data_IF_328950359367
#
_entry.id   IF_328950359367
#
_cell.length_a   1.000
_cell.length_b   1.000
_cell.length_c   1.000
_cell.angle_alpha   90.00
_cell.angle_beta   90.00
_cell.angle_gamma   90.00
#
_symmetry.space_group_name_H-M   'P 1'
#
loop_
_entity.id
_entity.type
_entity.pdbx_description
1 polymer ?
#
# COMPACT_ATOMS: atom_id res chain seq x y z
N UNK A 1 0.18 2.64 -9.42
CA UNK A 1 -1.20 3.37 -10.63
C UNK A 1 -1.17 2.49 -11.49
N UNK A 2 -0.46 2.56 -12.44
CA UNK A 2 -0.26 1.81 -13.72
C UNK A 2 -0.79 0.90 -14.20
N UNK A 3 -1.29 -0.68 -13.34
CA UNK A 3 -1.96 -1.98 -13.69
C UNK A 3 -3.61 -1.16 -13.48
N UNK A 4 -4.31 -0.29 -12.50
CA UNK A 4 -5.46 -0.36 -12.32
C UNK A 4 -5.78 0.91 -13.43
N UNK A 5 -4.83 1.51 -14.11
CA UNK A 5 -5.19 2.38 -15.34
C UNK A 5 -5.13 2.01 -16.45
N UNK A 6 -4.28 0.56 -16.44
CA UNK A 6 -4.54 -0.39 -17.81
C UNK A 6 -5.59 -0.99 -18.22
N UNK A 7 -6.18 -1.29 -16.77
CA UNK A 7 -7.04 -2.07 -16.49
C UNK A 7 -9.01 -0.76 -17.32
N UNK A 8 -8.17 0.49 -16.23
CA UNK A 8 -9.36 0.99 -17.13
C UNK A 8 -9.40 1.55 -18.44
N UNK A 9 -8.57 1.54 -19.09
CA UNK A 9 -8.51 1.69 -20.76
C UNK A 9 -9.52 0.29 -21.28
N UNK A 10 -8.37 -0.98 -21.07
CA UNK A 10 -9.37 -2.15 -21.01
C UNK A 10 -10.71 -2.70 -21.44
N UNK A 11 -11.31 -1.95 -20.33
CA UNK A 11 -12.56 -2.18 -19.93
C UNK A 11 -13.68 -0.52 -20.01
N UNK A 12 -12.83 0.03 -21.01
CA UNK A 12 -13.94 1.29 -21.42
C UNK A 12 -15.39 0.65 -22.22
N UNK A 13 -16.12 1.27 -22.00
CA UNK A 13 -17.77 0.84 -23.18
C UNK A 13 -18.12 -0.42 -21.97
N UNK A 14 -17.80 -1.29 -20.99
CA UNK A 14 -17.95 -2.25 -20.84
C UNK A 14 -19.58 -1.89 -19.45
N UNK A 15 -19.20 -0.71 -18.64
CA UNK A 15 -20.07 -0.31 -18.08
C UNK A 15 -19.35 -0.63 -16.10
N UNK A 16 -18.23 -1.49 -16.72
CA UNK A 16 -17.78 -1.65 -15.29
C UNK A 16 -16.58 -0.82 -14.52
N UNK A 17 -15.88 -0.63 -13.52
CA UNK A 17 -15.10 0.48 -13.22
C UNK A 17 -14.60 -0.44 -12.09
N UNK A 18 -13.07 0.37 -12.27
CA UNK A 18 -11.81 -0.36 -11.73
C UNK A 18 -11.96 1.16 -10.52
N UNK A 19 -11.46 0.54 -9.07
CA UNK A 19 -10.86 1.31 -8.38
C UNK A 19 -9.69 0.49 -7.42
N UNK A 20 -8.66 0.67 -6.75
CA UNK A 20 -7.61 0.37 -5.97
C UNK A 20 -7.94 1.32 -4.64
N UNK A 21 -7.45 0.42 -3.82
CA UNK A 21 -7.05 0.41 -2.02
C UNK A 21 -5.69 0.18 -2.09
N UNK A 22 -5.03 0.82 -1.04
CA UNK A 22 -3.83 0.60 -0.56
C UNK A 22 -4.17 0.83 1.22
N UNK A 23 -3.00 -0.36 1.43
CA UNK A 23 -2.97 -0.52 3.03
C UNK A 23 -1.99 -0.24 3.58
N UNK A 24 -2.36 0.27 4.62
CA UNK A 24 -1.46 0.34 5.96
C UNK A 24 -1.11 -1.00 6.67
N UNK A 25 -0.71 -0.93 7.78
CA UNK A 25 -0.44 -2.00 8.49
C UNK A 25 -1.95 -2.48 8.69
N UNK A 26 -2.54 -3.52 8.79
CA UNK A 26 -3.59 -4.74 9.32
C UNK A 26 -3.46 -5.68 9.70
N UNK A 27 -4.13 -6.13 10.97
CA UNK A 27 -3.86 -7.26 11.68
C UNK A 27 -4.13 -8.63 11.07
N UNK A 28 -3.60 -8.65 10.01
CA UNK A 28 -3.96 -10.15 9.16
C UNK A 28 -2.51 -11.29 9.92
N UNK A 29 -2.86 -12.31 9.53
CA UNK A 29 -1.39 -13.45 9.22
C UNK A 29 -0.77 -13.48 8.77
N UNK A 30 -0.44 -12.84 8.25
CA UNK A 30 0.39 -12.45 7.05
C UNK A 30 1.44 -11.39 7.92
N UNK A 31 0.62 -10.10 8.21
CA UNK A 31 1.36 -9.24 8.56
C UNK A 31 2.21 -9.33 10.05
N UNK A 32 1.46 -10.20 10.96
CA UNK A 32 2.17 -10.68 11.92
C UNK A 32 3.16 -12.44 11.38
N UNK A 33 3.16 -13.05 10.57
CA UNK A 33 4.42 -13.32 10.21
C UNK A 33 5.38 -12.72 9.87
N UNK A 34 4.97 -11.85 8.75
CA UNK A 34 6.06 -10.77 8.59
C UNK A 34 6.95 -10.13 9.17
N UNK A 35 6.28 -9.37 10.17
CA UNK A 35 6.67 -8.82 11.29
C UNK A 35 7.60 -9.59 12.43
N UNK A 36 7.22 -11.00 12.50
CA UNK A 36 8.33 -11.64 13.23
C UNK A 36 9.54 -12.05 12.38
N UNK A 37 9.29 -12.08 11.15
CA UNK A 37 10.29 -12.21 10.73
C UNK A 37 12.01 -11.85 11.15
N UNK A 38 12.90 -12.25 11.01
CA UNK A 38 14.49 -11.35 11.73
C UNK A 38 14.68 -10.09 10.81
N UNK A 39 14.72 -9.80 9.83
CA UNK A 39 15.46 -8.98 8.81
C UNK A 39 14.57 -7.71 9.09
N UNK A 40 13.16 -7.76 10.01
CA UNK A 40 12.03 -6.97 10.13
C UNK A 40 12.60 -6.29 11.27
N UNK A 41 13.29 -6.98 12.41
CA UNK A 41 14.07 -6.31 13.57
C UNK A 41 14.61 -4.79 13.51
N UNK A 42 15.55 -4.81 12.09
CA UNK A 42 16.22 -3.61 11.94
C UNK A 42 15.50 -2.50 11.72
N UNK A 43 14.56 -2.61 11.11
CA UNK A 43 12.81 -1.87 10.26
C UNK A 43 12.28 -1.80 11.49
N UNK A 44 11.79 -2.06 12.29
CA UNK A 44 11.08 -1.90 13.49
C UNK A 44 11.46 -0.47 14.12
N UNK A 45 13.16 -0.92 14.64
CA UNK A 45 13.55 0.01 15.13
C UNK A 45 13.70 1.72 14.53
N UNK A 46 13.57 1.66 13.40
CA UNK A 46 13.38 2.69 12.46
C UNK A 46 12.08 3.69 12.10
N UNK A 47 11.10 2.43 12.23
CA UNK A 47 9.48 2.91 11.81
C UNK A 47 8.89 3.36 12.91
N UNK A 48 8.39 4.66 13.22
CA UNK A 48 7.37 4.81 14.13
C UNK A 48 6.55 4.00 14.43
N UNK A 49 6.09 4.06 15.78
CA UNK A 49 5.28 3.19 16.22
C UNK A 49 3.70 3.10 15.71
N UNK A 50 3.09 4.64 15.24
CA UNK A 50 2.21 5.02 14.76
C UNK A 50 2.25 4.68 13.55
N UNK A 51 2.77 4.11 12.41
CA UNK A 51 3.23 3.50 11.49
C UNK A 51 2.81 2.19 11.13
N UNK A 52 4.09 1.30 12.32
CA UNK A 52 3.33 -0.48 12.58
C UNK A 52 1.99 -0.72 13.32
N UNK A 53 1.72 0.70 13.74
CA UNK A 53 0.35 0.00 14.92
C UNK A 53 -0.82 -0.64 13.76
N UNK A 54 -1.38 -1.88 13.78
CA UNK A 54 -2.28 -2.32 12.70
C UNK A 54 -3.34 -2.00 12.90
N UNK A 55 -4.75 -1.59 11.91
CA UNK A 55 -5.62 -1.59 12.01
C UNK A 55 -6.27 -3.25 11.96
N UNK A 56 -7.50 -3.08 12.65
CA UNK A 56 -8.55 -4.30 12.96
C UNK A 56 -8.67 -4.94 10.89
N UNK A 57 -8.78 -5.91 10.79
CA UNK A 57 -9.29 -6.54 9.58
C UNK A 57 -10.54 -6.26 8.92
N UNK A 58 -11.54 -6.21 10.01
CA UNK A 58 -13.03 -5.26 10.12
C UNK A 58 -12.94 -3.99 9.46
N UNK A 59 -12.09 -3.07 10.03
CA UNK A 59 -11.85 -1.29 9.55
C UNK A 59 -11.59 -1.62 8.42
N UNK A 60 -10.52 -2.91 7.75
CA UNK A 60 -10.18 -2.96 6.28
C UNK A 60 -11.14 -3.39 5.76
N UNK A 61 -11.74 -4.12 6.00
CA UNK A 61 -12.90 -4.49 4.96
C UNK A 61 -14.30 -3.47 4.92
N UNK A 62 -14.40 -3.03 6.31
CA UNK A 62 -14.99 -1.81 6.18
C UNK A 62 -14.48 -0.46 4.88
N UNK A 63 -13.53 0.03 5.27
CA UNK A 63 -12.98 0.31 4.06
C UNK A 63 -12.89 0.00 2.61
N UNK A 64 -12.67 -1.35 2.20
CA UNK A 64 -13.06 -1.90 1.07
C UNK A 64 -14.53 -1.96 0.64
N UNK A 65 -15.70 -2.09 1.20
CA UNK A 65 -16.86 -1.89 1.13
C UNK A 65 -17.20 -0.49 0.83
N UNK A 66 -17.14 0.75 1.66
CA UNK A 66 -17.05 2.30 1.38
C UNK A 66 -16.27 2.49 0.20
N UNK A 67 -14.98 2.01 -0.36
CA UNK A 67 -14.62 2.51 -1.81
C UNK A 67 -14.98 2.09 -2.76
N UNK A 68 -15.77 0.32 -2.61
CA UNK A 68 -16.53 0.11 -3.38
C UNK A 68 -18.21 0.78 -3.67
N UNK A 69 -18.66 1.21 -2.86
CA UNK A 69 -19.92 2.06 -2.75
C UNK A 69 -19.79 3.31 -3.46
N UNK A 70 -18.42 3.85 -3.29
CA UNK A 70 -18.72 5.31 -3.80
C UNK A 70 -17.81 5.09 -4.79
N UNK A 71 -17.58 3.45 -5.95
CA UNK A 71 -16.45 3.75 -6.83
C UNK A 71 -15.71 4.43 -7.17
N UNK A 72 -14.51 4.53 -6.13
CA UNK A 72 -13.55 5.52 -5.38
C UNK A 72 -12.68 4.66 -6.41
N UNK A 73 -12.36 5.72 -7.40
CA UNK A 73 -10.60 5.19 -8.22
C UNK A 73 -9.49 5.05 -7.55
N UNK A 74 -9.19 5.71 -6.18
CA UNK A 74 -8.26 5.58 -5.49
C UNK A 74 -8.67 5.80 -4.42
N UNK A 75 -8.27 4.83 -3.35
CA UNK A 75 -8.29 5.34 -1.67
C UNK A 75 -7.11 4.28 -0.95
N UNK A 76 -6.85 4.93 -0.07
CA UNK A 76 -6.15 4.50 1.34
C UNK A 76 -6.86 4.32 2.76
N UNK A 77 -6.26 3.32 3.32
CA UNK A 77 -6.69 2.96 4.15
C UNK A 77 -5.66 2.50 5.39
N UNK A 78 -5.46 3.33 7.10
CA UNK A 78 -6.16 3.86 7.15
C UNK A 78 -5.65 5.42 6.60
N UNK A 79 -7.20 6.12 6.90
CA UNK A 79 -7.02 7.55 6.41
C UNK A 79 -5.35 8.60 6.65
N UNK A 80 -5.26 7.91 8.24
CA UNK A 80 -4.29 9.13 8.65
C UNK A 80 -2.92 8.55 8.54
N UNK A 81 -2.69 7.42 7.66
CA UNK A 81 -1.30 7.48 6.59
C UNK A 81 -1.62 7.69 5.51
N UNK A 82 -2.42 8.46 5.01
CA UNK A 82 -2.46 8.86 3.49
C UNK A 82 -1.31 9.60 3.28
N UNK A 83 -0.48 9.43 2.28
CA UNK A 83 0.59 10.53 2.12
C UNK A 83 0.11 11.72 1.51
N UNK A 84 1.18 12.49 1.24
CA UNK A 84 0.24 14.19 1.01
C UNK A 84 0.13 13.93 -0.55
N UNK A 85 1.01 13.40 -0.89
CA UNK A 85 0.76 12.80 -2.78
C UNK A 85 0.15 12.03 -2.88
N UNK A 86 -0.72 10.96 -2.45
CA UNK A 86 -1.95 10.66 -3.05
C UNK A 86 -3.02 11.19 -3.57
N UNK A 87 -2.76 12.89 -3.71
CA UNK A 87 -3.44 13.51 -4.36
C UNK A 87 -2.71 14.18 -5.78
N UNK A 88 -1.42 14.13 -5.91
CA UNK A 88 -0.56 14.89 -6.54
C UNK A 88 0.55 13.86 -7.53
N UNK A 89 0.33 12.66 -7.35
CA UNK A 89 1.55 12.09 -7.96
C UNK A 89 0.76 11.09 -9.19
N UNK A 90 0.65 12.27 -10.43
CA UNK A 90 0.20 11.79 -11.47
C UNK A 90 0.96 11.44 -12.35
N UNK A 91 2.16 11.93 -12.17
CA UNK A 91 3.92 11.95 -13.20
C UNK A 91 4.51 11.36 -12.79
N UNK A 92 4.94 10.87 -11.59
CA UNK A 92 6.43 10.63 -11.40
C UNK A 92 6.39 9.05 -10.71
N UNK A 93 5.68 8.30 -11.09
CA UNK A 93 6.05 6.93 -10.86
C UNK A 93 6.15 6.05 -12.36
N UNK A 94 6.53 6.87 -12.96
CA UNK A 94 7.25 6.35 -14.37
C UNK A 94 9.07 6.01 -13.83
N UNK A 95 9.11 6.85 -12.79
CA UNK A 95 10.68 6.67 -12.30
C UNK A 95 11.13 5.40 -11.57
N UNK A 96 11.41 4.14 -11.73
CA UNK A 96 11.98 3.14 -11.26
C UNK A 96 13.21 4.02 -10.64
N UNK A 97 13.79 4.69 -9.58
CA UNK A 97 14.79 3.88 -8.69
C UNK A 97 14.94 4.42 -7.31
N UNK A 98 13.47 4.69 -6.70
CA UNK A 98 13.64 4.62 -5.18
C UNK A 98 13.71 3.73 -4.37
N UNK A 99 12.87 2.37 -4.91
CA UNK A 99 12.27 1.10 -4.18
C UNK A 99 13.51 0.25 -4.12
N UNK A 100 14.45 0.78 -4.89
CA UNK A 100 15.98 -0.47 -5.43
C UNK A 100 16.78 0.06 -4.41
N UNK A 101 16.63 1.36 -3.65
CA UNK A 101 17.52 1.31 -2.59
C UNK A 101 17.54 1.15 -0.96
N UNK A 102 16.04 0.89 -1.34
CA UNK A 102 15.46 0.04 0.03
C UNK A 102 15.26 -1.24 -0.04
N UNK A 103 15.38 -2.10 -0.97
CA UNK A 103 15.54 -3.28 -0.90
C UNK A 103 17.23 -3.74 -0.79
N UNK A 104 18.44 -2.97 -2.25
CA UNK A 104 19.27 -3.14 -2.10
C UNK A 104 20.32 -2.92 -0.78
N UNK A 105 19.55 -2.20 -0.07
CA UNK A 105 20.21 -2.22 1.71
C UNK A 105 20.23 -3.42 2.77
N UNK A 106 18.94 -4.55 1.94
CA UNK A 106 18.90 -5.75 2.64
C UNK A 106 20.39 -6.49 2.31
N UNK A 107 21.02 -6.75 1.16
CA UNK A 107 21.76 -7.95 0.14
C UNK A 107 23.32 -7.54 0.52
N UNK A 108 23.84 -6.93 1.43
CA UNK A 108 25.35 -6.82 2.20
C UNK A 108 25.24 -7.73 3.58
N UNK A 109 25.57 -9.05 3.29
CA UNK A 109 26.22 -9.48 4.80
C UNK A 109 28.09 -8.93 5.06
N UNK A 110 28.38 -9.48 5.92
CA UNK A 110 30.01 -9.36 5.73
C UNK A 110 30.56 -10.52 5.32
N UNK A 111 31.74 -10.23 4.67
CA UNK A 111 32.97 -11.15 4.28
C UNK A 111 33.52 -11.58 5.66
#
# INVERSE_FOLDING_TARGET
MAFADSLRLELRGSGATVGQLYFGAVDTEHFRTSMAHPLMERAQRRIPKTFVQPASVEDAAAAIQRAIERRSRRAVFPRSKRPPAVGAADHAADGGASDLELIAGIGRGPT
#
